data_IF_824220424312
#
_entry.id   IF_824220424312
#
_cell.length_a   1.000
_cell.length_b   1.000
_cell.length_c   1.000
_cell.angle_alpha   90.00
_cell.angle_beta   90.00
_cell.angle_gamma   90.00
#
_symmetry.space_group_name_H-M   'P 1'
#
loop_
_entity.id
_entity.type
_entity.pdbx_description
1 polymer ?
#
# COMPACT_ATOMS: atom_id res chain seq x y z
N UNK A 1 17.80 19.83 89.69
CA UNK A 1 16.50 20.28 89.47
C UNK A 1 17.17 20.61 88.17
N UNK A 2 15.85 21.22 87.18
CA UNK A 2 15.88 20.73 85.67
C UNK A 2 15.75 21.77 84.62
N UNK A 3 16.09 21.42 83.65
CA UNK A 3 15.54 21.91 81.86
C UNK A 3 15.01 23.61 82.27
N UNK A 4 15.51 24.13 80.72
CA UNK A 4 14.54 25.28 80.14
C UNK A 4 14.92 24.92 78.86
N UNK A 5 13.70 24.09 78.28
CA UNK A 5 13.39 24.22 76.97
C UNK A 5 13.88 25.44 76.51
N UNK A 6 14.43 25.80 75.23
CA UNK A 6 13.75 26.93 74.27
C UNK A 6 13.98 26.57 72.74
N UNK A 7 12.81 25.54 72.13
CA UNK A 7 12.56 25.60 70.83
C UNK A 7 12.77 26.93 69.94
N UNK A 8 13.58 27.06 68.64
CA UNK A 8 13.51 27.96 67.71
C UNK A 8 12.96 27.08 66.50
N UNK A 9 11.93 26.68 65.91
CA UNK A 9 11.83 26.44 64.59
C UNK A 9 12.56 27.25 63.51
N UNK A 10 13.74 26.96 62.61
CA UNK A 10 13.88 27.54 61.33
C UNK A 10 14.38 25.66 60.77
N UNK A 11 13.28 25.82 59.60
CA UNK A 11 13.36 24.59 58.72
C UNK A 11 14.02 25.35 57.61
N UNK A 12 15.57 24.10 57.95
CA UNK A 12 16.54 24.04 56.12
C UNK A 12 15.61 23.90 55.07
N UNK A 13 15.97 23.27 53.68
CA UNK A 13 15.20 23.30 53.27
C UNK A 13 15.29 22.00 52.60
N UNK A 14 13.88 21.82 52.06
CA UNK A 14 13.33 20.43 51.23
C UNK A 14 14.71 19.80 50.71
N UNK A 15 15.11 18.68 51.82
CA UNK A 15 15.86 17.96 50.88
C UNK A 15 15.06 16.96 49.97
N UNK A 16 16.29 17.41 48.67
CA UNK A 16 15.09 16.31 47.73
C UNK A 16 15.04 14.80 48.33
N UNK A 17 13.88 14.30 47.97
CA UNK A 17 13.94 12.85 48.50
C UNK A 17 14.52 12.38 47.42
N UNK A 18 14.57 10.61 47.85
CA UNK A 18 15.37 9.54 47.37
C UNK A 18 15.32 9.32 45.78
N UNK A 19 14.50 10.01 45.12
CA UNK A 19 14.29 9.95 44.10
C UNK A 19 15.13 10.49 42.59
N UNK A 20 15.84 11.89 43.50
CA UNK A 20 17.10 12.61 42.82
C UNK A 20 18.03 11.90 43.06
N UNK A 21 18.46 10.94 43.59
CA UNK A 21 19.65 10.12 43.75
C UNK A 21 19.22 9.09 43.23
N UNK A 22 17.86 8.20 42.96
CA UNK A 22 17.83 7.26 42.12
C UNK A 22 18.20 7.60 40.83
N UNK A 23 17.55 8.50 39.99
CA UNK A 23 18.35 9.09 38.85
C UNK A 23 19.39 9.58 38.54
N UNK A 24 20.52 9.78 39.74
CA UNK A 24 21.81 9.81 39.61
C UNK A 24 22.92 8.17 39.34
N UNK A 25 22.05 7.38 40.31
CA UNK A 25 22.49 6.11 40.51
C UNK A 25 22.12 5.40 38.88
N UNK A 26 20.90 5.71 38.27
CA UNK A 26 20.59 5.12 37.07
C UNK A 26 21.69 5.20 36.26
N UNK A 27 21.97 6.89 36.00
CA UNK A 27 22.58 7.77 35.02
C UNK A 27 23.92 7.02 35.30
N UNK A 28 24.68 6.75 36.76
CA UNK A 28 26.14 6.17 36.57
C UNK A 28 25.78 4.85 36.45
N UNK A 29 25.16 4.12 37.01
CA UNK A 29 25.39 2.69 35.94
C UNK A 29 25.13 2.36 34.46
N UNK A 30 24.23 3.56 33.91
CA UNK A 30 24.12 3.19 32.64
C UNK A 30 25.69 3.58 32.11
N UNK A 31 26.38 4.53 32.63
CA UNK A 31 27.65 4.80 32.01
C UNK A 31 29.17 3.44 32.42
N UNK A 32 28.60 2.89 33.43
CA UNK A 32 29.75 2.13 33.94
C UNK A 32 29.77 0.42 33.13
N UNK A 33 28.70 -0.15 32.53
CA UNK A 33 29.00 -1.40 32.04
C UNK A 33 28.29 -1.85 30.58
N UNK A 34 28.18 -0.15 30.08
CA UNK A 34 27.53 -0.62 28.68
C UNK A 34 26.15 -1.33 28.70
N UNK A 35 25.77 -0.58 29.53
CA UNK A 35 24.60 -1.49 29.81
C UNK A 35 23.40 -0.82 28.80
N UNK A 36 22.81 -1.58 27.24
CA UNK A 36 22.08 -1.17 26.63
C UNK A 36 20.97 -2.45 27.25
N UNK A 37 19.54 -1.27 26.83
CA UNK A 37 18.22 -2.26 27.18
C UNK A 37 17.75 -2.69 28.09
N UNK A 38 17.69 -1.56 29.61
CA UNK A 38 16.91 -1.42 30.71
C UNK A 38 16.06 -0.31 30.74
N UNK A 39 15.74 0.42 30.01
CA UNK A 39 14.99 1.55 29.85
C UNK A 39 13.21 1.36 29.16
N UNK A 40 13.53 0.39 28.49
CA UNK A 40 12.47 -0.51 27.29
C UNK A 40 11.21 -0.34 28.56
N UNK A 41 11.07 -0.50 29.65
CA UNK A 41 9.83 -0.77 30.21
C UNK A 41 9.09 -0.14 31.13
N UNK A 42 9.19 1.34 30.61
CA UNK A 42 8.65 2.69 31.16
C UNK A 42 8.17 3.45 30.54
N UNK A 43 7.53 3.25 28.55
CA UNK A 43 7.20 3.72 27.55
C UNK A 43 8.50 4.91 27.32
N UNK A 44 9.59 4.58 27.63
CA UNK A 44 10.50 5.53 27.09
C UNK A 44 11.02 5.45 25.27
N UNK A 45 11.64 6.42 24.96
CA UNK A 45 12.51 6.84 23.64
C UNK A 45 13.33 6.06 23.78
N UNK A 46 13.41 5.00 23.09
CA UNK A 46 14.85 4.80 22.62
C UNK A 46 15.35 4.87 21.47
N UNK A 47 16.85 5.12 21.98
CA UNK A 47 18.18 5.50 20.56
C UNK A 47 19.22 5.44 20.41
N UNK A 48 19.66 4.57 20.03
CA UNK A 48 21.18 4.16 20.01
C UNK A 48 21.82 4.85 18.58
N UNK A 49 23.41 4.30 18.98
CA UNK A 49 24.58 4.81 17.97
C UNK A 49 23.81 4.55 16.59
N UNK A 50 23.35 3.49 16.37
CA UNK A 50 23.02 3.08 14.90
C UNK A 50 21.90 3.80 14.00
N UNK A 51 21.58 5.33 15.09
CA UNK A 51 20.08 5.73 14.64
C UNK A 51 19.24 5.12 14.25
N UNK A 52 18.81 3.72 15.01
CA UNK A 52 17.94 3.36 16.10
C UNK A 52 16.56 4.64 16.58
N UNK A 53 15.58 4.37 16.41
CA UNK A 53 14.70 5.35 17.21
C UNK A 53 13.50 4.52 17.52
N UNK A 54 12.91 4.74 18.94
CA UNK A 54 11.99 4.06 19.09
C UNK A 54 11.02 4.40 20.12
N UNK A 55 9.53 4.48 20.40
CA UNK A 55 8.92 4.86 21.29
C UNK A 55 7.56 4.15 21.87
N UNK A 56 7.50 3.78 23.00
CA UNK A 56 6.27 2.57 23.78
C UNK A 56 6.75 1.34 24.23
N UNK A 57 6.81 0.13 23.87
CA UNK A 57 7.00 -0.88 24.36
C UNK A 57 7.75 -2.17 23.46
N UNK A 58 8.45 -3.08 24.49
CA UNK A 58 9.18 -4.05 23.50
C UNK A 58 9.45 -3.64 22.37
N UNK A 59 10.16 -2.82 21.81
CA UNK A 59 11.17 -2.80 21.02
C UNK A 59 12.18 -3.91 20.58
N UNK A 60 12.33 -4.11 19.46
CA UNK A 60 13.51 -4.77 18.80
C UNK A 60 14.26 -6.11 19.52
N UNK A 61 13.09 -6.77 20.64
CA UNK A 61 12.95 -8.05 21.16
C UNK A 61 14.08 -7.96 22.46
N UNK A 62 14.16 -6.29 22.50
CA UNK A 62 14.92 -6.36 23.74
C UNK A 62 16.67 -6.44 23.56
N UNK A 63 16.81 -6.15 22.05
CA UNK A 63 18.27 -6.71 21.53
C UNK A 63 18.94 -5.00 20.94
N UNK A 64 20.01 -4.87 20.60
CA UNK A 64 20.64 -3.87 19.92
C UNK A 64 20.80 -3.58 18.63
N UNK A 65 20.09 -3.60 17.27
CA UNK A 65 20.40 -3.90 15.74
C UNK A 65 21.39 -3.97 15.66
N UNK A 66 22.38 -4.19 15.22
CA UNK A 66 23.85 -3.83 15.21
C UNK A 66 23.76 -3.09 13.56
N UNK A 67 22.82 -2.99 13.03
CA UNK A 67 22.40 -2.42 11.73
C UNK A 67 21.46 -0.62 12.03
N UNK A 68 21.32 -0.07 11.05
CA UNK A 68 20.98 1.44 11.29
C UNK A 68 19.57 1.47 10.58
N UNK A 69 18.93 3.07 11.58
CA UNK A 69 17.87 4.11 10.47
C UNK A 69 16.46 3.32 10.76
N UNK A 70 16.33 2.42 11.75
CA UNK A 70 15.09 2.07 11.87
C UNK A 70 14.20 2.63 13.48
N UNK A 71 13.07 2.80 12.50
CA UNK A 71 12.32 3.51 13.51
C UNK A 71 11.27 2.77 13.62
N UNK A 72 10.70 2.55 15.13
CA UNK A 72 9.72 1.96 15.74
C UNK A 72 8.84 3.02 17.02
N UNK A 73 7.40 2.42 16.61
CA UNK A 73 6.36 3.52 17.41
C UNK A 73 5.08 2.25 17.90
N UNK A 74 4.71 1.83 19.26
CA UNK A 74 3.63 0.85 19.15
C UNK A 74 4.67 0.24 20.83
N UNK A 75 3.98 -1.10 20.36
CA UNK A 75 3.78 -2.27 21.42
C UNK A 75 4.50 -3.70 20.40
N UNK A 76 5.13 -3.98 20.59
CA UNK A 76 6.09 -4.84 20.08
C UNK A 76 6.48 -4.90 18.86
N UNK A 77 6.81 -3.93 18.55
CA UNK A 77 7.14 -3.35 16.83
C UNK A 77 8.95 -3.68 16.57
N UNK A 78 8.85 -4.94 15.76
CA UNK A 78 10.55 -5.29 15.49
C UNK A 78 10.75 -6.59 15.91
N UNK A 79 10.68 -6.84 16.58
CA UNK A 79 10.96 -8.10 17.91
C UNK A 79 12.13 -8.58 17.22
N UNK A 80 11.66 -9.46 15.64
CA UNK A 80 12.36 -10.27 15.38
C UNK A 80 13.81 -9.81 14.73
N UNK A 81 14.25 -8.35 13.97
CA UNK A 81 14.81 -7.94 13.39
C UNK A 81 16.35 -8.22 13.54
N UNK A 82 17.07 -8.42 12.91
CA UNK A 82 18.43 -8.95 13.27
C UNK A 82 19.45 -8.30 12.51
N UNK A 83 18.96 -7.87 11.50
CA UNK A 83 19.77 -7.39 10.00
C UNK A 83 19.77 -6.09 9.01
N UNK A 84 18.08 -6.03 9.43
CA UNK A 84 17.09 -5.48 8.52
C UNK A 84 17.92 -4.23 8.90
N UNK A 85 17.63 -3.02 8.14
CA UNK A 85 18.12 -1.22 8.02
C UNK A 85 16.94 -0.41 7.70
N UNK A 86 16.86 0.67 7.99
CA UNK A 86 16.05 1.96 7.83
C UNK A 86 14.45 1.14 7.23
N UNK A 87 13.78 0.39 8.50
CA UNK A 87 12.38 -0.08 8.56
C UNK A 87 11.91 0.77 9.33
N UNK A 88 10.28 1.07 8.97
CA UNK A 88 9.13 2.20 9.71
C UNK A 88 8.43 1.11 10.27
N UNK A 89 8.07 1.15 11.73
CA UNK A 89 7.14 0.46 12.28
C UNK A 89 6.44 0.86 13.24
N UNK A 90 4.86 1.26 12.73
CA UNK A 90 4.05 2.11 13.94
C UNK A 90 2.83 1.11 13.87
N UNK A 91 2.80 0.88 14.89
CA UNK A 91 1.25 0.08 15.25
C UNK A 91 1.83 -0.98 16.56
N UNK A 92 0.77 -2.14 17.20
CA UNK A 92 0.79 -3.08 17.71
C UNK A 92 1.30 -4.11 16.55
N UNK A 93 2.67 -4.96 17.04
CA UNK A 93 3.11 -6.34 16.12
C UNK A 93 3.29 -5.77 14.38
N UNK A 94 4.16 -4.78 13.94
CA UNK A 94 3.84 -4.02 13.34
C UNK A 94 5.65 -4.44 12.76
N UNK A 95 5.82 -5.37 11.42
CA UNK A 95 6.88 -5.34 11.21
C UNK A 95 7.46 -7.11 12.30
N UNK A 96 6.44 -7.54 13.23
CA UNK A 96 6.54 -8.57 13.74
C UNK A 96 8.28 -9.50 13.65
N UNK A 97 7.80 -10.26 12.36
CA UNK A 97 8.24 -11.38 11.87
C UNK A 97 9.41 -11.14 10.69
N UNK A 98 9.97 -9.45 10.90
CA UNK A 98 11.18 -9.43 9.93
C UNK A 98 12.10 -9.15 10.62
N UNK A 99 12.81 -10.21 9.67
CA UNK A 99 14.61 -10.35 10.68
C UNK A 99 15.60 -9.73 9.48
N UNK A 100 15.32 -9.58 8.54
CA UNK A 100 16.84 -9.15 7.61
C UNK A 100 16.50 -8.09 6.37
N UNK A 101 15.10 -8.30 6.27
CA UNK A 101 13.86 -6.77 5.39
C UNK A 101 14.19 -5.56 5.67
N UNK A 102 14.02 -4.75 4.61
CA UNK A 102 15.16 -3.24 4.56
C UNK A 102 14.42 -2.16 4.22
N UNK A 103 14.37 -1.53 4.46
CA UNK A 103 13.54 0.21 3.70
C UNK A 103 11.77 0.03 4.04
N UNK A 104 11.21 -1.07 4.79
CA UNK A 104 9.59 -1.47 4.66
C UNK A 104 9.50 -0.40 5.44
N UNK A 105 8.05 0.37 5.08
CA UNK A 105 6.93 0.94 5.88
C UNK A 105 5.97 0.28 6.64
N UNK A 106 5.57 0.12 7.65
CA UNK A 106 4.31 -0.68 8.23
C UNK A 106 3.78 0.66 9.25
N UNK A 107 2.68 1.01 9.09
CA UNK A 107 1.27 1.76 9.58
C UNK A 107 0.62 0.90 10.23
N UNK A 108 0.31 0.57 11.40
CA UNK A 108 -1.10 -0.19 11.67
C UNK A 108 -0.84 -1.31 12.67
N UNK A 109 -1.90 -1.97 13.11
CA UNK A 109 -1.64 -3.23 13.81
C UNK A 109 -1.60 -4.39 12.59
N UNK A 110 -0.39 -5.29 13.22
CA UNK A 110 -0.26 -6.40 12.47
C UNK A 110 0.39 -6.23 11.08
N UNK A 111 0.55 -5.05 10.46
CA UNK A 111 1.02 -4.56 9.28
C UNK A 111 2.55 -5.30 8.87
N UNK A 112 2.56 -5.78 7.97
CA UNK A 112 3.74 -6.57 7.33
C UNK A 112 4.01 -7.43 8.23
N UNK A 113 3.12 -8.21 9.02
CA UNK A 113 3.53 -9.16 10.42
C UNK A 113 4.23 -10.01 10.30
N UNK A 114 4.42 -10.84 9.33
CA UNK A 114 5.18 -12.07 8.86
C UNK A 114 6.15 -11.39 7.04
N UNK A 115 7.19 -10.84 7.46
CA UNK A 115 8.12 -10.27 6.47
C UNK A 115 9.77 -10.67 6.86
N UNK A 116 9.98 -11.92 6.88
CA UNK A 116 10.63 -12.58 6.87
C UNK A 116 12.64 -11.80 6.50
N UNK A 117 12.28 -11.34 5.08
CA UNK A 117 13.05 -11.02 3.96
C UNK A 117 12.90 -10.23 2.81
N UNK A 118 11.45 -9.69 3.19
CA UNK A 118 10.98 -8.96 1.53
C UNK A 118 11.88 -7.56 2.23
N UNK A 119 11.72 -6.55 1.30
CA UNK A 119 12.35 -5.85 1.22
C UNK A 119 11.54 -4.36 0.28
N UNK A 120 11.61 -3.08 0.86
CA UNK A 120 10.94 -2.03 -0.01
C UNK A 120 9.15 -2.15 0.19
N UNK A 121 8.97 -2.73 0.87
CA UNK A 121 7.64 -2.91 0.69
C UNK A 121 6.76 -1.41 1.84
N UNK A 122 5.29 -0.80 1.52
CA UNK A 122 4.68 -0.36 1.91
C UNK A 122 3.25 -0.60 2.67
N UNK A 123 3.04 -0.88 3.91
CA UNK A 123 1.83 -1.39 4.23
C UNK A 123 1.15 -0.38 5.32
N UNK A 124 0.21 -0.08 4.81
CA UNK A 124 -1.06 1.12 5.83
C UNK A 124 -1.94 0.49 5.91
N UNK A 125 -2.61 0.08 7.31
CA UNK A 125 -3.86 -0.71 7.90
C UNK A 125 -3.50 -2.01 8.34
N UNK A 126 -4.70 -2.06 9.02
CA UNK A 126 -4.65 -3.26 9.55
C UNK A 126 -4.50 -4.56 8.74
N UNK A 127 -3.40 -5.49 8.98
CA UNK A 127 -3.22 -6.73 8.41
C UNK A 127 -3.16 -6.17 7.22
N UNK A 128 -2.47 -5.27 6.73
CA UNK A 128 -1.82 -4.51 5.24
C UNK A 128 -0.67 -5.67 5.51
N UNK A 129 -0.41 -6.21 4.13
CA UNK A 129 0.80 -7.03 3.30
C UNK A 129 0.81 -7.89 4.58
N UNK A 130 0.00 -8.57 5.34
CA UNK A 130 0.25 -9.53 6.93
C UNK A 130 1.48 -10.50 6.59
N UNK A 131 1.34 -11.17 5.62
CA UNK A 131 2.30 -12.09 5.12
C UNK A 131 3.11 -12.14 3.60
N UNK A 132 3.97 -11.23 3.82
CA UNK A 132 4.61 -11.51 1.94
C UNK A 132 6.19 -11.53 2.77
N UNK A 133 6.95 -12.21 1.17
CA UNK A 133 8.33 -12.21 1.65
C UNK A 133 8.71 -11.58 0.21
N UNK A 134 7.42 -11.05 -0.56
CA UNK A 134 8.24 -10.59 -1.35
C UNK A 134 8.54 -8.57 -1.56
N UNK A 135 9.28 -8.46 -2.01
CA UNK A 135 9.47 -6.90 -2.25
C UNK A 135 8.79 -5.83 -3.15
N UNK A 136 9.47 -4.76 -3.08
CA UNK A 136 8.89 -3.54 -3.54
C UNK A 136 7.23 -3.78 -3.62
N UNK A 137 6.31 -4.04 -2.64
CA UNK A 137 4.63 -4.04 -2.37
C UNK A 137 4.20 -2.78 -2.21
N UNK A 138 2.89 -2.49 -2.64
CA UNK A 138 2.45 -1.35 -1.63
C UNK A 138 1.22 -2.17 -1.31
N UNK A 139 0.54 -1.88 -0.10
CA UNK A 139 -0.88 -2.47 0.57
C UNK A 139 -1.23 -1.23 0.80
N UNK A 140 -2.49 -0.75 0.46
CA UNK A 140 -3.00 0.52 1.74
C UNK A 140 -4.21 0.32 1.67
N UNK A 141 -4.83 0.30 2.77
CA UNK A 141 -6.38 0.18 3.54
C UNK A 141 -6.12 -1.38 4.73
N UNK A 142 -7.47 -1.05 5.28
CA UNK A 142 -7.41 -2.80 5.91
C UNK A 142 -7.13 -4.35 5.33
N UNK A 143 -7.00 -4.81 5.67
CA UNK A 143 -6.37 -6.75 4.48
C UNK A 143 -6.14 -5.94 3.40
N UNK A 144 -5.19 -4.65 2.94
CA UNK A 144 -5.04 -4.68 1.83
C UNK A 144 -3.77 -5.76 1.17
N UNK A 145 -3.82 -6.23 0.30
CA UNK A 145 -2.38 -7.16 0.07
C UNK A 145 -2.38 -8.69 0.82
N UNK A 146 -3.38 -8.66 1.76
CA UNK A 146 -3.47 -10.01 2.94
C UNK A 146 -2.87 -11.73 2.31
N UNK A 147 -3.01 -11.27 1.12
CA UNK A 147 -3.16 -12.72 0.42
C UNK A 147 -1.61 -13.01 -0.58
N UNK A 148 -1.11 -11.68 -0.41
CA UNK A 148 0.41 -12.04 -1.06
C UNK A 148 1.12 -12.61 -0.44
N UNK A 149 1.89 -13.42 -1.34
CA UNK A 149 3.10 -14.66 -0.46
C UNK A 149 4.18 -14.04 -1.01
N UNK A 150 4.50 -13.99 -2.10
CA UNK A 150 6.00 -14.23 -2.26
C UNK A 150 6.23 -13.33 -3.65
N UNK A 151 5.15 -12.98 -4.13
CA UNK A 151 5.01 -11.83 -5.25
C UNK A 151 5.44 -10.49 -5.33
N UNK A 152 6.27 -10.26 -6.13
CA UNK A 152 6.43 -8.71 -6.27
C UNK A 152 6.01 -7.11 -6.87
N UNK A 153 6.20 -6.17 -6.78
CA UNK A 153 5.73 -5.05 -7.57
C UNK A 153 4.08 -4.89 -7.34
N UNK A 154 3.65 -5.44 -6.72
CA UNK A 154 2.46 -5.19 -6.72
C UNK A 154 2.33 -4.23 -5.83
N UNK A 155 0.42 -3.61 -6.42
CA UNK A 155 0.15 -1.95 -5.71
C UNK A 155 -1.58 -2.42 -5.21
N UNK A 156 -1.69 -2.87 -3.85
CA UNK A 156 -3.07 -3.08 -3.57
C UNK A 156 -3.49 -2.22 -2.16
N UNK A 157 -5.13 -1.75 -3.24
CA UNK A 157 -5.59 -0.40 -2.62
C UNK A 157 -6.82 -0.93 -1.93
N UNK A 158 -7.43 -0.71 -0.68
CA UNK A 158 -8.35 -1.92 -0.70
C UNK A 158 -8.99 -3.00 -1.28
N UNK A 159 -7.84 -3.81 -1.18
CA UNK A 159 -7.68 -5.07 -2.27
C UNK A 159 -7.19 -6.08 -1.45
N UNK A 160 -7.26 -7.22 -1.35
CA UNK A 160 -6.68 -8.12 -0.42
C UNK A 160 -5.37 -8.66 -1.59
N UNK A 161 -5.52 -8.57 -2.57
CA UNK A 161 -4.51 -9.09 -3.39
C UNK A 161 -5.08 -10.48 -3.91
N UNK A 162 -3.64 -11.15 -4.23
CA UNK A 162 -3.85 -13.16 -4.83
C UNK A 162 -2.42 -13.62 -4.75
N UNK A 163 -2.21 -14.20 -4.17
CA UNK A 163 -1.47 -15.14 -3.71
C UNK A 163 -0.31 -15.17 -5.09
N UNK A 164 0.88 -14.95 -4.89
CA UNK A 164 1.82 -15.03 -6.28
C UNK A 164 2.30 -14.27 -6.97
N UNK A 165 0.80 -12.89 -7.16
CA UNK A 165 0.67 -12.11 -7.83
C UNK A 165 1.98 -11.38 -8.55
N UNK A 166 2.40 -10.75 -9.33
CA UNK A 166 3.70 -9.70 -9.61
C UNK A 166 3.46 -8.96 -10.43
N UNK A 167 3.76 -7.40 -10.37
CA UNK A 167 3.10 -6.18 -11.45
C UNK A 167 1.73 -6.06 -11.23
N UNK A 168 1.03 -6.26 -10.21
CA UNK A 168 -0.60 -5.65 -10.56
C UNK A 168 -0.25 -4.77 -9.79
N UNK A 169 -1.63 -3.96 -10.21
CA UNK A 169 -2.31 -3.08 -9.75
C UNK A 169 -3.83 -3.40 -9.32
N UNK A 170 -4.08 -3.76 -7.99
CA UNK A 170 -5.61 -3.79 -7.79
C UNK A 170 -6.05 -2.45 -7.16
N UNK A 171 -7.35 -2.21 -6.69
CA UNK A 171 -7.69 -0.88 -6.24
C UNK A 171 -9.44 -1.40 -5.96
N UNK A 172 -9.73 -1.17 -4.87
CA UNK A 172 -10.75 -1.71 -4.28
C UNK A 172 -11.18 -3.26 -4.32
N UNK A 173 -11.95 -3.52 -3.72
CA UNK A 173 -12.79 -4.74 -3.51
C UNK A 173 -14.14 -5.53 -4.20
N UNK A 174 -13.56 -6.72 -5.01
CA UNK A 174 -14.20 -6.94 -6.16
C UNK A 174 -16.18 -7.32 -5.55
N UNK A 175 -16.83 -6.43 -6.20
CA UNK A 175 -17.54 -6.63 -6.31
C UNK A 175 -18.51 -5.38 -5.32
N UNK A 176 -17.90 -4.77 -4.44
CA UNK A 176 -18.11 -3.63 -3.34
C UNK A 176 -18.42 -2.12 -4.48
N UNK A 177 -17.54 -1.62 -5.07
CA UNK A 177 -17.52 -0.92 -6.23
C UNK A 177 -17.86 -0.76 -7.04
N UNK A 178 -19.14 0.18 -7.09
CA UNK A 178 -19.86 0.58 -8.19
C UNK A 178 -19.29 1.73 -9.45
N UNK A 179 -18.69 2.31 -9.16
CA UNK A 179 -17.86 3.25 -9.88
C UNK A 179 -16.30 3.39 -9.31
N UNK A 180 -15.50 4.09 -10.56
CA UNK A 180 -14.17 4.51 -10.29
C UNK A 180 -14.40 5.73 -10.51
N UNK A 181 -14.26 6.86 -10.23
CA UNK A 181 -14.16 8.41 -10.35
C UNK A 181 -13.00 9.14 -9.79
N UNK A 182 -12.28 9.71 -11.34
CA UNK A 182 -10.96 9.91 -11.42
C UNK A 182 -10.67 11.52 -11.62
N UNK A 183 -11.17 12.77 -10.75
CA UNK A 183 -11.48 14.13 -10.40
C UNK A 183 -10.64 14.66 -11.82
N UNK A 184 -9.47 14.20 -12.29
CA UNK A 184 -9.09 15.17 -13.14
C UNK A 184 -8.92 14.26 -14.64
N UNK A 185 -9.44 13.69 -14.73
CA UNK A 185 -10.38 12.97 -16.18
C UNK A 185 -11.36 13.10 -16.51
N UNK A 186 -12.96 13.13 -15.56
CA UNK A 186 -13.87 12.76 -15.85
C UNK A 186 -14.13 14.74 -16.53
N UNK A 187 -14.69 15.13 -17.91
CA UNK A 187 -15.62 16.35 -18.18
C UNK A 187 -14.28 17.01 -18.69
N UNK A 188 -13.09 16.39 -18.58
CA UNK A 188 -12.12 17.17 -19.14
C UNK A 188 -11.88 16.87 -20.76
N UNK A 189 -11.87 18.60 -21.79
CA UNK A 189 -11.64 18.16 -22.57
C UNK A 189 -10.09 18.35 -23.36
N UNK A 190 -9.61 17.83 -24.15
CA UNK A 190 -7.81 17.19 -24.22
C UNK A 190 -8.34 17.81 -25.79
N UNK A 191 -6.91 18.99 -25.39
CA UNK A 191 -6.79 19.18 -26.79
C UNK A 191 -6.13 18.56 -27.75
N UNK A 192 -6.27 18.37 -29.25
CA UNK A 192 -5.99 17.61 -30.51
C UNK A 192 -6.28 16.63 -30.57
N UNK A 193 -5.72 15.48 -31.62
CA UNK A 193 -6.52 14.25 -32.01
C UNK A 193 -6.67 13.11 -30.93
N UNK A 194 -7.99 13.12 -30.20
CA UNK A 194 -8.30 12.35 -29.23
C UNK A 194 -8.54 10.98 -30.00
N UNK A 195 -7.53 10.25 -29.02
CA UNK A 195 -7.86 8.96 -29.30
C UNK A 195 -8.80 7.93 -28.17
N UNK A 196 -9.77 6.75 -28.98
CA UNK A 196 -10.70 6.43 -27.77
C UNK A 196 -9.63 5.50 -27.08
N UNK A 197 -9.70 5.28 -25.55
CA UNK A 197 -9.22 4.75 -24.69
C UNK A 197 -9.80 3.12 -25.04
N UNK A 198 -9.10 2.02 -24.81
CA UNK A 198 -9.40 0.77 -25.20
C UNK A 198 -8.58 -0.23 -24.00
N UNK A 199 -9.23 -1.06 -23.79
CA UNK A 199 -8.66 -2.43 -23.35
C UNK A 199 -8.45 -3.14 -24.14
N UNK A 200 -7.14 -4.08 -24.06
CA UNK A 200 -6.92 -5.14 -24.47
C UNK A 200 -7.59 -6.77 -24.13
N UNK A 201 -6.97 -7.38 -24.91
CA UNK A 201 -7.40 -9.01 -24.46
C UNK A 201 -6.47 -9.32 -23.04
N UNK A 202 -5.44 -8.79 -22.47
CA UNK A 202 -4.89 -9.13 -21.62
C UNK A 202 -5.03 -8.21 -20.49
N UNK A 203 -6.27 -6.98 -21.01
CA UNK A 203 -6.87 -5.98 -19.56
C UNK A 203 -6.00 -5.07 -19.19
N UNK A 204 -4.98 -4.91 -20.68
CA UNK A 204 -4.23 -3.36 -20.38
C UNK A 204 -4.74 -1.93 -20.95
N UNK A 205 -5.36 -1.01 -20.45
CA UNK A 205 -5.64 0.16 -20.91
C UNK A 205 -4.54 0.73 -21.72
N UNK A 206 -4.67 1.31 -22.86
CA UNK A 206 -4.16 2.10 -23.70
C UNK A 206 -5.26 3.00 -24.71
N UNK A 207 -4.47 3.75 -25.44
CA UNK A 207 -4.83 4.39 -26.72
C UNK A 207 -4.89 3.37 -28.19
N UNK A 208 -5.95 3.47 -28.57
CA UNK A 208 -6.40 3.03 -30.08
C UNK A 208 -5.53 3.47 -30.83
N UNK A 209 -5.10 3.39 -32.04
CA UNK A 209 -5.10 4.12 -33.43
C UNK A 209 -6.32 4.08 -33.77
N UNK A 210 -6.86 5.05 -34.36
CA UNK A 210 -7.96 4.93 -34.51
C UNK A 210 -8.28 3.39 -35.41
N UNK A 211 -10.09 3.46 -35.14
CA UNK A 211 -10.14 2.14 -35.75
C UNK A 211 -10.11 2.33 -37.16
N UNK A 212 -9.01 1.01 -37.73
CA UNK A 212 -8.99 1.18 -39.13
C UNK A 212 -10.35 1.38 -39.49
N UNK A 213 -10.82 2.26 -40.37
CA UNK A 213 -12.31 2.44 -40.97
C UNK A 213 -12.84 0.97 -41.40
N UNK A 214 -13.62 0.68 -40.81
CA UNK A 214 -14.21 -0.87 -41.56
C UNK A 214 -14.31 -0.92 -43.27
N UNK A 215 -13.57 -1.86 -43.46
CA UNK A 215 -13.06 -1.33 -45.22
C UNK A 215 -14.46 -0.98 -45.78
N UNK A 216 -14.49 0.28 -45.88
CA UNK A 216 -15.18 0.80 -46.36
C UNK A 216 -15.18 0.76 -48.14
N UNK A 217 -14.15 0.20 -48.36
CA UNK A 217 -14.30 -0.73 -49.86
C UNK A 217 -14.99 -1.64 -49.83
N UNK A 218 -14.95 -2.29 -49.10
CA UNK A 218 -16.31 -3.88 -49.08
C UNK A 218 -17.55 -3.19 -48.95
N UNK A 219 -17.77 -2.56 -48.23
CA UNK A 219 -19.36 -1.84 -48.04
C UNK A 219 -19.80 -1.34 -48.87
N UNK A 220 -18.84 -0.36 -49.64
CA UNK A 220 -19.04 0.33 -51.18
C UNK A 220 -19.23 -0.52 -52.00
N UNK A 221 -18.04 -1.86 -52.58
CA UNK A 221 -18.88 -2.76 -53.17
C UNK A 221 -19.71 -3.65 -52.81
N UNK A 222 -20.21 -3.78 -51.90
CA UNK A 222 -21.48 -4.79 -51.08
C UNK A 222 -22.65 -3.54 -51.92
N UNK A 223 -22.46 -2.32 -51.71
CA UNK A 223 -23.47 -1.23 -52.13
C UNK A 223 -23.89 -1.40 -53.39
N UNK A 224 -22.66 -1.55 -53.86
CA UNK A 224 -22.69 -1.40 -55.47
C UNK A 224 -23.62 -2.41 -55.92
N UNK A 225 -23.37 -3.94 -55.40
CA UNK A 225 -23.91 -5.02 -56.07
C UNK A 225 -25.37 -4.38 -55.49
N UNK A 226 -25.81 -4.35 -54.47
CA UNK A 226 -27.24 -4.20 -53.91
C UNK A 226 -27.92 -3.17 -55.09
N UNK A 227 -27.08 -2.09 -55.18
CA UNK A 227 -27.72 -1.21 -56.29
C UNK A 227 -27.73 -1.89 -58.09
N UNK A 228 -26.99 -2.59 -58.15
CA UNK A 228 -27.61 -3.17 -59.44
C UNK A 228 -28.42 -4.22 -59.22
N UNK A 229 -28.29 -5.61 -58.71
CA UNK A 229 -29.30 -6.28 -57.92
C UNK A 229 -30.84 -5.51 -58.24
N UNK A 230 -30.95 -4.23 -57.92
CA UNK A 230 -32.47 -3.25 -57.19
C UNK A 230 -32.42 -2.92 -58.45
N UNK A 231 -31.64 -2.38 -59.83
CA UNK A 231 -31.75 -2.11 -61.06
C UNK A 231 -32.15 -2.93 -61.81
N UNK A 232 -31.42 -4.15 -62.21
CA UNK A 232 -31.93 -5.60 -62.44
C UNK A 232 -33.79 -6.30 -62.24
N UNK A 233 -33.90 -6.37 -60.90
CA UNK A 233 -34.95 -6.72 -60.46
C UNK A 233 -36.42 -5.72 -60.94
N UNK A 234 -36.02 -4.22 -61.14
CA UNK A 234 -36.66 -3.09 -61.23
C UNK A 234 -37.22 -3.38 -62.61
N UNK A 235 -36.39 -3.85 -63.83
CA UNK A 235 -36.30 -3.80 -65.19
C UNK A 235 -37.20 -4.73 -65.19
N UNK A 236 -36.69 -6.02 -64.57
CA UNK A 236 -37.50 -7.74 -64.62
C UNK A 236 -39.19 -7.23 -64.32
N UNK A 237 -39.27 -6.74 -63.77
CA UNK A 237 -40.81 -6.37 -63.02
C UNK A 237 -41.17 -5.45 -64.10
N UNK A 238 -40.68 -4.12 -64.98
CA UNK A 238 -41.37 -3.62 -65.52
C UNK A 238 -41.73 -4.24 -66.86
N UNK A 239 -40.77 -5.44 -67.44
CA UNK A 239 -41.33 -6.04 -68.33
C UNK A 239 -41.92 -7.02 -67.86
N UNK A 240 -42.27 -7.78 -67.24
CA UNK A 240 -43.22 -8.49 -66.75
C UNK A 240 -44.83 -7.58 -66.56
N UNK A 241 -44.66 -6.84 -66.02
CA UNK A 241 -45.45 -5.48 -66.48
C UNK A 241 -46.48 -5.46 -67.45
N UNK A 242 -45.75 -5.36 -68.67
CA UNK A 242 -46.12 -5.35 -69.67
C UNK A 242 -46.37 -6.85 -70.75
N UNK A 243 -45.79 -7.34 -70.15
CA UNK A 243 -46.45 -8.81 -70.81
C UNK A 243 -47.82 -9.26 -70.00
N UNK A 244 -48.09 -8.77 -68.89
CA UNK A 244 -49.54 -8.72 -68.03
C UNK A 244 -50.09 -7.96 -68.63
N UNK A 245 -50.16 -6.87 -69.07
CA UNK A 245 -50.86 -6.06 -69.62
C UNK A 245 -51.01 -6.12 -71.68
N UNK A 246 -50.54 -7.39 -72.17
CA UNK A 246 -50.47 -7.97 -73.32
C UNK A 246 -50.94 -9.14 -73.00
N UNK A 247 -51.63 -9.54 -72.07
CA UNK A 247 -51.96 -11.01 -72.16
C UNK A 247 -53.52 -10.75 -71.21
N UNK A 248 -53.64 -9.47 -70.63
CA UNK A 248 -55.09 -9.05 -70.11
C UNK A 248 -55.90 -8.32 -71.47
N UNK A 249 -55.32 -8.23 -72.44
CA UNK A 249 -56.00 -7.95 -73.88
C UNK A 249 -56.67 -8.80 -74.70
#
# INVERSE_FOLDING_TARGET
>A
MPAKRRFRSLSPPLHAGPRATLLGVATVIALAVGASAALADTGSVYVDGNSNVAAGHDFFGGTTPTNGGNVGIGYSVMPALTTGINNLASGTDALHGNYSGSQNVATGTDALFLNPTGNDNVATGFWALKNTTGNTNIGLGAGAGVNLTYGNNNIDIANQGVAGESGVTRIGTAGAQHATLISGIWNKTIGGTTKAVVVNGAGRLGTAPAPAAPALKNQARTIGHLRAQVRHEGAEIARLRQLVQRRTR
#
